data_IF_455313985241
#
_entry.id   IF_455313985241
#
_cell.length_a   1.000
_cell.length_b   1.000
_cell.length_c   1.000
_cell.angle_alpha   90.00
_cell.angle_beta   90.00
_cell.angle_gamma   90.00
#
_symmetry.space_group_name_H-M   'P 1'
#
loop_
_entity.id
_entity.type
_entity.pdbx_description
1 polymer ?
#
# COMPACT_ATOMS: atom_id res chain seq x y z
N UNK A 1 2.96 22.74 -25.29
CA UNK A 1 2.03 22.89 -23.82
C UNK A 1 0.74 22.68 -23.33
N UNK A 2 0.62 21.62 -22.80
CA UNK A 2 -1.06 21.59 -22.80
C UNK A 2 -1.19 21.53 -20.83
N UNK A 3 -1.70 22.21 -20.46
CA UNK A 3 -2.26 22.27 -19.12
C UNK A 3 -2.84 21.11 -18.65
N UNK A 4 -2.53 20.01 -17.59
CA UNK A 4 -3.37 18.75 -17.00
C UNK A 4 -3.72 19.60 -15.85
N UNK A 5 -5.17 20.18 -15.52
CA UNK A 5 -5.25 20.21 -13.99
C UNK A 5 -4.83 19.48 -13.02
N UNK A 6 -4.77 19.10 -11.84
CA UNK A 6 -4.95 18.48 -10.38
C UNK A 6 -4.94 16.79 -10.83
N UNK A 7 -3.99 17.00 -11.13
CA UNK A 7 -3.76 15.13 -10.82
C UNK A 7 -2.78 14.85 -9.06
N UNK A 8 -3.94 14.94 -8.58
CA UNK A 8 -3.91 14.86 -7.11
C UNK A 8 -3.91 13.21 -6.76
N UNK A 9 -3.83 12.76 -7.51
CA UNK A 9 -3.21 11.05 -7.75
C UNK A 9 -2.03 10.40 -8.26
N UNK A 10 -1.45 9.19 -7.79
CA UNK A 10 -0.21 8.77 -7.88
C UNK A 10 0.05 8.53 -9.24
N UNK A 11 0.87 9.01 -9.75
CA UNK A 11 1.75 9.39 -11.36
C UNK A 11 1.91 7.64 -11.52
N UNK A 12 1.96 6.76 -11.23
CA UNK A 12 2.02 5.54 -11.00
C UNK A 12 1.12 4.73 -10.68
N UNK A 13 0.49 3.55 -11.21
CA UNK A 13 0.25 2.59 -10.41
C UNK A 13 1.41 1.67 -9.65
N UNK A 14 0.31 1.06 -8.43
CA UNK A 14 1.54 -0.29 -7.60
C UNK A 14 2.00 -1.30 -8.45
N UNK A 15 0.92 -1.70 -8.99
CA UNK A 15 1.35 -3.17 -10.16
C UNK A 15 2.46 -2.46 -10.91
N UNK A 16 2.63 -1.23 -10.82
CA UNK A 16 3.54 -1.04 -12.77
C UNK A 16 4.81 -0.58 -11.65
N UNK A 17 4.94 -0.02 -10.68
CA UNK A 17 6.10 0.27 -9.41
C UNK A 17 6.70 -0.86 -9.24
N UNK A 18 5.93 -2.03 -8.91
CA UNK A 18 6.02 -3.37 -8.62
C UNK A 18 6.90 -4.15 -10.18
N UNK A 19 6.33 -4.35 -10.66
CA UNK A 19 6.56 -4.92 -12.17
C UNK A 19 7.59 -4.38 -12.91
N UNK A 20 8.02 -3.07 -12.46
CA UNK A 20 9.34 -2.25 -12.80
C UNK A 20 10.76 -2.38 -12.09
N UNK A 21 10.31 -2.83 -10.61
CA UNK A 21 11.75 -3.23 -9.41
C UNK A 21 12.14 -4.51 -9.99
N UNK A 22 10.85 -5.47 -10.03
CA UNK A 22 11.02 -6.98 -10.47
C UNK A 22 11.92 -6.84 -11.40
N UNK A 23 11.40 -6.62 -12.52
CA UNK A 23 12.16 -6.36 -13.69
C UNK A 23 13.28 -6.31 -13.94
N UNK A 24 14.28 -5.38 -12.57
CA UNK A 24 15.21 -4.69 -12.41
C UNK A 24 16.17 -5.82 -11.52
N UNK A 25 15.54 -6.31 -10.40
CA UNK A 25 15.75 -7.35 -9.90
C UNK A 25 16.55 -8.23 -9.90
N UNK A 26 15.84 -8.93 -10.95
CA UNK A 26 15.38 -10.71 -12.11
C UNK A 26 16.91 -9.94 -12.63
N UNK A 27 17.11 -8.67 -13.27
CA UNK A 27 18.46 -8.75 -13.96
C UNK A 27 19.73 -8.41 -13.45
N UNK A 28 19.56 -7.81 -12.46
CA UNK A 28 20.57 -7.46 -11.09
C UNK A 28 20.76 -8.73 -10.59
N UNK A 29 19.81 -10.17 -10.30
CA UNK A 29 20.21 -11.13 -10.20
C UNK A 29 20.97 -12.15 -10.97
N UNK A 30 20.60 -11.89 -12.37
CA UNK A 30 20.48 -13.04 -13.58
C UNK A 30 22.60 -12.38 -13.68
N UNK A 31 22.98 -11.01 -13.52
CA UNK A 31 24.40 -10.35 -13.57
C UNK A 31 25.18 -10.46 -12.86
N UNK A 32 24.57 -11.04 -11.53
CA UNK A 32 25.50 -10.67 -10.48
C UNK A 32 26.47 -11.54 -10.59
N UNK A 33 27.54 -11.22 -9.68
CA UNK A 33 28.72 -12.03 -9.80
C UNK A 33 29.06 -12.53 -8.75
N UNK A 34 28.71 -12.34 -7.25
CA UNK A 34 29.27 -13.00 -6.27
C UNK A 34 28.59 -13.98 -5.55
N UNK A 35 28.19 -14.73 -6.14
CA UNK A 35 27.03 -16.02 -6.16
C UNK A 35 27.42 -16.67 -5.02
N UNK A 36 29.09 -17.21 -4.78
CA UNK A 36 29.51 -18.13 -4.09
C UNK A 36 29.46 -17.63 -2.53
N UNK A 37 29.06 -15.88 -2.38
CA UNK A 37 29.37 -15.28 -0.97
C UNK A 37 27.93 -15.63 0.11
N UNK A 38 28.18 -15.38 0.92
CA UNK A 38 27.30 -15.71 1.69
C UNK A 38 25.00 -14.69 1.82
N UNK A 39 24.59 -15.19 1.71
CA UNK A 39 23.07 -14.70 1.41
C UNK A 39 22.96 -13.26 1.84
N UNK A 40 23.08 -13.45 3.12
CA UNK A 40 23.39 -11.99 3.80
C UNK A 40 24.08 -10.84 3.41
N UNK A 41 25.27 -10.99 2.56
CA UNK A 41 25.87 -10.42 1.23
C UNK A 41 25.11 -10.01 0.16
N UNK A 42 24.17 -10.86 -0.27
CA UNK A 42 23.62 -10.43 -1.40
C UNK A 42 22.50 -9.79 -0.93
N UNK A 43 21.48 -9.91 0.50
CA UNK A 43 20.93 -8.80 0.87
C UNK A 43 21.42 -7.89 1.03
N UNK A 44 22.36 -7.09 1.08
CA UNK A 44 23.55 -5.95 1.99
C UNK A 44 23.51 -5.31 0.07
N UNK A 45 24.23 -6.05 -0.74
CA UNK A 45 24.54 -5.83 -1.72
C UNK A 45 22.78 -4.95 -2.94
N UNK A 46 21.84 -6.15 -2.16
CA UNK A 46 20.31 -5.49 -3.24
C UNK A 46 19.40 -4.73 -2.35
N UNK A 47 19.69 -4.61 -1.09
CA UNK A 47 19.24 -2.88 -0.50
C UNK A 47 20.12 -1.80 -0.83
N UNK A 48 21.19 -1.87 -0.53
CA UNK A 48 22.01 -1.14 -0.97
C UNK A 48 21.57 -0.14 -2.76
N UNK A 49 21.42 -1.30 -3.39
CA UNK A 49 21.38 -0.85 -4.62
C UNK A 49 19.96 -0.33 -5.31
N UNK A 50 18.94 -0.68 -4.81
CA UNK A 50 17.39 -0.96 -4.62
C UNK A 50 16.53 0.07 -4.03
N UNK A 51 17.15 0.03 -3.01
CA UNK A 51 16.63 1.29 -1.79
C UNK A 51 16.38 2.17 -2.51
N UNK A 52 17.34 3.28 -2.62
CA UNK A 52 17.37 4.43 -3.29
C UNK A 52 15.92 4.60 -4.90
N UNK A 53 16.20 3.20 -5.27
CA UNK A 53 15.16 3.33 -6.47
C UNK A 53 13.25 2.91 -5.90
N UNK A 54 13.32 1.89 -4.76
CA UNK A 54 12.04 1.91 -4.26
C UNK A 54 11.40 3.26 -3.60
N UNK A 55 12.36 4.11 -2.97
CA UNK A 55 12.14 4.86 -2.32
C UNK A 55 10.97 6.24 -3.19
N UNK A 56 11.94 5.91 -4.42
CA UNK A 56 11.28 7.01 -5.87
C UNK A 56 9.88 6.30 -6.24
N UNK A 57 10.17 5.23 -6.63
CA UNK A 57 8.82 4.33 -6.94
C UNK A 57 8.04 4.32 -6.08
N UNK A 58 8.37 4.44 -4.53
CA UNK A 58 6.88 4.41 -3.82
C UNK A 58 6.39 5.95 -3.38
N UNK A 59 7.29 6.89 -3.91
CA UNK A 59 7.02 8.80 -3.89
C UNK A 59 6.13 8.51 -5.23
N UNK A 60 6.46 8.02 -6.21
CA UNK A 60 5.51 8.38 -7.26
C UNK A 60 4.13 7.46 -7.05
N UNK A 61 3.94 6.28 -6.65
CA UNK A 61 2.89 5.61 -6.42
C UNK A 61 2.27 5.61 -5.00
N UNK A 62 2.43 6.40 -3.68
CA UNK A 62 2.11 6.85 -2.78
C UNK A 62 1.65 8.06 -2.84
N UNK A 63 0.25 8.53 -2.49
CA UNK A 63 -0.24 9.83 -2.24
C UNK A 63 -0.19 10.36 -1.31
N UNK A 64 1.05 11.54 -1.26
CA UNK A 64 1.12 13.02 -0.43
C UNK A 64 0.12 13.40 0.79
N UNK A 65 -0.09 13.30 1.77
CA UNK A 65 -0.23 14.06 2.58
C UNK A 65 -0.93 15.38 1.80
N UNK A 66 -2.76 15.63 1.98
CA UNK A 66 -2.93 16.74 0.76
C UNK A 66 -4.22 17.16 1.52
N UNK A 67 -4.39 18.58 1.48
CA UNK A 67 -6.15 18.90 1.50
C UNK A 67 -6.85 18.50 1.61
N UNK A 68 -7.53 17.89 2.01
CA UNK A 68 -8.68 17.19 2.09
C UNK A 68 -10.28 18.32 1.36
N UNK A 69 -10.31 17.09 0.22
CA UNK A 69 -11.12 18.09 -1.02
C UNK A 69 -12.83 17.89 -0.79
N UNK A 70 -13.57 18.79 -1.67
CA UNK A 70 -14.49 18.64 -1.50
C UNK A 70 -15.58 17.22 -2.22
N UNK A 71 -14.32 16.35 -3.14
CA UNK A 71 -14.74 15.02 -3.45
C UNK A 71 -14.15 14.08 -2.39
N UNK A 72 -13.58 14.14 -1.51
CA UNK A 72 -12.98 13.66 -0.14
C UNK A 72 -14.15 13.14 0.60
N UNK A 73 -14.41 14.32 0.86
CA UNK A 73 -16.00 14.80 1.71
C UNK A 73 -17.23 13.52 1.24
N UNK A 74 -17.27 13.68 -0.03
CA UNK A 74 -18.25 13.10 -0.81
C UNK A 74 -18.01 11.89 -0.81
N UNK A 75 -16.80 10.90 -0.97
CA UNK A 75 -16.60 9.66 -1.23
C UNK A 75 -16.49 9.30 0.48
N UNK A 76 -16.32 10.02 1.23
CA UNK A 76 -15.81 9.48 2.82
C UNK A 76 -17.51 9.63 3.34
N UNK A 77 -18.23 10.47 3.18
CA UNK A 77 -19.71 10.31 3.62
C UNK A 77 -20.75 8.93 3.09
N UNK A 78 -20.34 8.93 1.65
CA UNK A 78 -21.01 7.77 1.10
C UNK A 78 -20.63 5.97 1.42
N UNK A 79 -19.04 5.94 1.34
CA UNK A 79 -18.67 5.26 2.32
C UNK A 79 -18.91 4.53 3.69
N UNK A 80 -18.81 5.54 4.08
CA UNK A 80 -19.50 5.35 6.03
C UNK A 80 -21.46 5.35 6.18
N UNK A 81 -21.92 5.94 5.21
CA UNK A 81 -23.23 5.83 5.00
C UNK A 81 -23.71 4.59 4.14
N UNK A 82 -22.70 3.93 3.72
CA UNK A 82 -23.04 2.54 2.93
C UNK A 82 -22.79 1.77 4.36
N UNK A 83 -21.62 1.80 4.93
CA UNK A 83 -21.22 1.18 6.09
C UNK A 83 -22.44 1.43 7.07
N UNK A 84 -22.50 2.19 7.96
CA UNK A 84 -24.07 2.31 8.43
C UNK A 84 -24.95 1.78 8.00
N UNK A 85 -25.41 1.80 6.95
CA UNK A 85 -26.47 0.68 6.45
C UNK A 85 -26.44 -0.21 6.48
N UNK A 86 -25.38 -1.25 6.19
CA UNK A 86 -24.69 -2.47 6.39
C UNK A 86 -25.16 -3.05 7.76
N UNK A 87 -24.38 -2.35 8.85
CA UNK A 87 -24.81 -2.72 10.32
C UNK A 87 -25.65 -2.36 10.58
N UNK A 88 -26.49 -1.47 10.36
CA UNK A 88 -27.99 -1.08 10.95
C UNK A 88 -28.95 -2.17 10.10
N UNK A 89 -28.70 -2.32 9.04
CA UNK A 89 -29.98 -3.56 8.27
C UNK A 89 -29.29 -4.67 8.88
N UNK A 90 -28.02 -5.24 8.81
CA UNK A 90 -27.95 -6.76 9.64
C UNK A 90 -28.35 -6.57 11.35
N UNK A 91 -28.11 -5.26 11.87
CA UNK A 91 -28.68 -5.46 12.98
C UNK A 91 -30.33 -5.83 13.15
N UNK A 92 -30.67 -5.34 12.23
CA UNK A 92 -32.31 -4.71 12.27
C UNK A 92 -32.31 -6.40 11.81
N UNK A 93 -31.76 -7.22 11.03
CA UNK A 93 -32.36 -8.43 10.20
C UNK A 93 -32.26 -9.88 11.26
N UNK A 94 -30.97 -9.32 11.98
CA UNK A 94 -30.87 -10.37 12.88
C UNK A 94 -31.32 -10.52 14.02
N UNK A 95 -31.99 -9.37 15.00
CA UNK A 95 -32.62 -9.02 16.47
C UNK A 95 -33.71 -8.49 16.66
N UNK A 96 -34.33 -8.31 15.28
CA UNK A 96 -35.98 -7.93 15.12
C UNK A 96 -36.10 -6.46 16.04
N UNK A 97 -35.62 -5.60 16.63
CA UNK A 97 -35.50 -5.06 17.62
C UNK A 97 -36.91 -4.85 17.51
N UNK A 98 -37.29 -3.94 19.23
CA UNK A 98 -38.21 -3.27 19.68
C UNK A 98 -38.03 -1.97 19.22
N UNK A 99 -38.73 -0.66 19.00
CA UNK A 99 -38.83 0.21 18.35
C UNK A 99 -37.68 0.64 19.32
N UNK A 100 -37.75 0.85 20.09
CA UNK A 100 -36.80 1.45 21.72
C UNK A 100 -35.25 1.31 20.98
N UNK A 101 -35.38 0.02 20.68
CA UNK A 101 -33.69 -0.73 20.53
C UNK A 101 -33.40 -0.15 19.02
N UNK A 102 -34.39 -0.18 18.15
CA UNK A 102 -34.18 0.73 16.78
C UNK A 102 -33.26 1.54 16.55
N UNK A 103 -33.87 3.08 17.52
CA UNK A 103 -33.22 4.07 17.77
C UNK A 103 -31.85 3.95 18.68
N UNK A 104 -31.47 3.00 19.52
CA UNK A 104 -30.16 2.83 20.24
C UNK A 104 -29.31 2.30 18.59
N UNK A 105 -29.62 1.56 17.91
CA UNK A 105 -28.96 1.06 16.98
C UNK A 105 -28.33 2.02 15.53
N UNK A 106 -29.62 2.99 15.58
CA UNK A 106 -29.56 3.91 14.23
C UNK A 106 -28.59 5.19 15.37
N UNK A 107 -27.81 5.32 16.70
CA UNK A 107 -27.64 6.23 16.94
C UNK A 107 -26.10 5.71 17.27
N UNK A 108 -25.64 4.04 17.48
CA UNK A 108 -25.04 4.01 17.11
C UNK A 108 -23.98 3.93 15.59
N UNK A 109 -25.15 3.24 14.68
CA UNK A 109 -24.23 3.43 13.51
C UNK A 109 -24.12 4.85 12.77
N UNK A 110 -24.84 5.72 13.57
CA UNK A 110 -24.19 7.36 13.19
C UNK A 110 -22.99 7.68 14.00
N UNK A 111 -22.90 7.16 15.05
CA UNK A 111 -21.44 7.74 15.96
C UNK A 111 -20.38 6.91 14.99
N UNK A 112 -20.71 5.10 14.99
CA UNK A 112 -19.73 4.96 13.83
C UNK A 112 -19.05 5.93 12.32
N UNK A 113 -20.36 6.04 11.98
CA UNK A 113 -20.05 7.13 10.27
C UNK A 113 -19.04 8.47 10.92
N UNK A 114 -20.10 8.76 11.78
CA UNK A 114 -19.27 10.07 12.41
C UNK A 114 -17.00 10.01 12.62
N UNK A 115 -17.04 8.80 13.43
CA UNK A 115 -15.67 8.20 13.49
C UNK A 115 -15.12 8.15 12.03
N UNK A 116 -16.17 7.51 11.60
CA UNK A 116 -15.07 6.98 10.19
C UNK A 116 -14.50 8.01 9.60
N UNK A 117 -15.88 8.81 8.94
CA UNK A 117 -15.39 10.50 8.75
C UNK A 117 -13.97 11.18 9.00
N UNK A 118 -14.33 10.87 10.64
CA UNK A 118 -13.27 11.70 11.38
C UNK A 118 -11.68 10.95 10.83
N UNK A 119 -12.04 9.94 11.12
CA UNK A 119 -10.50 8.70 11.01
C UNK A 119 -9.71 9.41 9.29
N UNK A 120 -10.90 9.25 8.30
CA UNK A 120 -10.68 9.56 6.91
C UNK A 120 -9.75 10.60 6.81
N UNK A 121 -10.73 11.66 7.44
CA UNK A 121 -9.84 13.04 6.94
C UNK A 121 -8.93 13.49 8.33
N UNK A 122 -8.58 12.56 9.06
CA UNK A 122 -7.37 12.48 10.02
C UNK A 122 -5.88 11.72 8.97
N UNK A 123 -6.61 10.60 8.27
CA UNK A 123 -5.31 9.71 7.70
C UNK A 123 -4.97 10.65 6.18
N UNK A 124 -5.56 11.27 5.80
CA UNK A 124 -5.26 11.67 4.37
C UNK A 124 -4.45 13.35 4.93
N UNK A 125 -4.65 13.75 5.78
CA UNK A 125 -4.13 15.34 6.32
C UNK A 125 -3.14 15.04 7.07
N UNK A 126 -2.86 14.14 7.70
CA UNK A 126 -1.31 13.92 8.45
C UNK A 126 -0.60 13.70 7.85
N UNK A 127 0.98 14.61 8.12
CA UNK A 127 1.97 14.38 7.13
C UNK A 127 2.65 13.19 7.26
N UNK A 128 2.92 12.55 8.98
CA UNK A 128 3.32 11.65 9.51
C UNK A 128 2.94 10.60 9.05
N UNK A 129 1.48 10.60 8.70
CA UNK A 129 1.24 9.43 8.04
C UNK A 129 1.37 8.91 6.79
N UNK A 130 1.66 10.27 5.76
CA UNK A 130 2.03 9.91 4.46
C UNK A 130 3.66 9.64 4.44
N UNK A 131 4.58 9.76 5.11
CA UNK A 131 5.46 9.18 5.26
C UNK A 131 6.04 7.87 6.29
N UNK A 132 4.92 7.35 6.72
CA UNK A 132 4.82 5.69 7.59
C UNK A 132 4.24 5.01 6.04
N UNK A 133 3.38 5.59 5.38
CA UNK A 133 2.67 4.80 4.13
C UNK A 133 3.91 4.87 3.16
N UNK A 134 4.26 5.99 3.24
CA UNK A 134 5.88 6.01 2.18
C UNK A 134 6.95 4.77 2.36
N UNK A 135 7.26 4.77 3.33
CA UNK A 135 8.56 3.89 4.42
C UNK A 135 7.66 2.10 4.00
N UNK A 136 6.38 2.07 4.30
CA UNK A 136 5.76 0.57 4.60
C UNK A 136 5.77 0.52 2.87
N UNK A 137 5.43 1.27 2.12
CA UNK A 137 5.56 0.59 0.54
C UNK A 137 6.22 0.89 -0.07
N UNK A 138 7.42 1.36 0.78
CA UNK A 138 9.27 0.86 -0.09
C UNK A 138 9.41 0.05 0.81
N UNK A 139 9.14 -0.38 1.88
CA UNK A 139 9.64 -1.78 2.45
C UNK A 139 8.76 -3.38 1.76
N UNK A 140 7.78 -2.67 0.86
CA UNK A 140 6.88 -3.79 0.41
C UNK A 140 7.31 -3.88 -0.91
N UNK A 141 7.47 -2.95 -1.60
CA UNK A 141 8.46 -2.81 -2.61
C UNK A 141 9.27 -4.02 -2.68
N UNK A 142 10.67 -3.20 -2.09
CA UNK A 142 11.66 -4.03 -1.66
C UNK A 142 11.45 -5.67 -1.49
N UNK A 143 10.80 -5.75 -0.34
CA UNK A 143 10.57 -7.22 -0.35
C UNK A 143 9.62 -8.09 -1.05
N UNK A 144 8.79 -7.92 -2.07
CA UNK A 144 8.30 -8.32 -3.02
C UNK A 144 9.13 -8.69 -3.77
N UNK A 145 9.84 -7.49 -4.56
CA UNK A 145 10.91 -7.61 -5.52
C UNK A 145 12.29 -8.49 -5.20
N UNK A 146 13.07 -8.43 -3.87
CA UNK A 146 13.96 -9.52 -3.27
C UNK A 146 13.21 -11.07 -3.25
N UNK A 147 12.23 -11.19 -2.99
CA UNK A 147 11.83 -12.63 -3.34
C UNK A 147 11.86 -13.23 -4.67
N UNK A 148 12.15 -12.57 -5.49
CA UNK A 148 11.71 -13.44 -6.97
C UNK A 148 13.37 -12.82 -7.19
N UNK A 149 14.39 -11.92 -6.72
CA UNK A 149 15.74 -11.70 -7.44
C UNK A 149 16.43 -12.95 -6.63
N UNK A 150 16.16 -13.44 -5.51
CA UNK A 150 16.66 -14.19 -4.64
C UNK A 150 16.98 -15.92 -5.11
N UNK A 151 15.01 -15.71 -5.31
CA UNK A 151 15.04 -17.18 -6.34
C UNK A 151 15.93 -17.51 -7.33
N UNK A 152 16.32 -16.41 -8.25
CA UNK A 152 17.03 -16.80 -9.74
C UNK A 152 18.38 -16.69 -8.54
N UNK A 153 19.19 -16.14 -7.80
CA UNK A 153 20.04 -16.36 -7.31
C UNK A 153 20.36 -17.97 -6.70
N UNK A 154 19.40 -18.05 -5.82
CA UNK A 154 19.71 -19.37 -5.28
C UNK A 154 19.58 -20.59 -6.29
N UNK A 155 18.85 -20.42 -7.18
CA UNK A 155 19.21 -21.51 -8.71
C UNK A 155 20.37 -21.56 -9.23
N UNK A 156 20.89 -20.26 -9.69
CA UNK A 156 22.30 -19.97 -9.57
C UNK A 156 23.37 -20.94 -9.39
N UNK A 157 23.02 -20.40 -8.00
CA UNK A 157 23.83 -20.66 -6.67
C UNK A 157 23.81 -22.42 -6.85
N UNK A 158 22.73 -23.33 -6.57
CA UNK A 158 22.48 -24.49 -6.66
C UNK A 158 23.53 -25.23 -8.21
N UNK A 159 23.02 -24.71 -9.22
CA UNK A 159 23.53 -25.04 -10.25
C UNK A 159 25.23 -25.24 -10.31
N UNK A 160 25.63 -23.84 -10.17
CA UNK A 160 27.46 -23.79 -9.78
C UNK A 160 28.04 -24.90 -8.79
N UNK A 161 26.70 -25.25 -7.31
CA UNK A 161 27.34 -25.80 -6.80
C UNK A 161 27.18 -27.70 -7.24
N UNK A 162 26.41 -27.82 -7.99
CA UNK A 162 26.46 -29.26 -8.00
C UNK A 162 27.69 -29.38 -9.84
N UNK A 163 28.42 -28.58 -10.18
CA UNK A 163 28.92 -28.94 -11.15
C UNK A 163 30.91 -29.12 -10.03
N UNK A 164 30.44 -29.19 -9.01
CA UNK A 164 31.49 -29.55 -8.57
C UNK A 164 32.10 -30.82 -7.60
#
# INVERSE_FOLDING_TARGET
>A
MQHRPDQTGPTLKDGEALDRLVDRAERWAKTYRRIDDDESQWEADYEAKFRPEAERLAAECTPRARAFAAVDWIMAVLVWLLVAGIVLGGSILLIRPSATWFWIFVGVAALIAVIGIGYVRYDTTSPARAEAKLEQKTEWLLGAAKRRAFADLRDRASERGGER
#
